data_IF_988592788814
#
_entry.id   IF_988592788814
#
_cell.length_a   1.000
_cell.length_b   1.000
_cell.length_c   1.000
_cell.angle_alpha   90.00
_cell.angle_beta   90.00
_cell.angle_gamma   90.00
#
_symmetry.space_group_name_H-M   'P 1'
#
loop_
_entity.id
_entity.type
_entity.pdbx_description
1 polymer ?
#
# COMPACT_ATOMS: atom_id res chain seq x y z
N UNK A 1 -10.86 12.93 4.85
CA UNK A 1 -9.86 11.38 5.01
C UNK A 1 -10.12 10.16 4.23
N UNK A 2 -9.14 9.73 3.21
CA UNK A 2 -9.00 8.47 2.66
C UNK A 2 -8.49 7.11 3.29
N UNK A 3 -9.21 6.11 2.90
CA UNK A 3 -8.93 4.88 3.90
C UNK A 3 -8.40 4.02 2.51
N UNK A 4 -6.82 3.67 2.83
CA UNK A 4 -6.70 2.65 1.94
C UNK A 4 -6.17 1.25 2.31
N UNK A 5 -7.05 0.44 2.09
CA UNK A 5 -7.01 -1.30 2.51
C UNK A 5 -5.63 -2.07 1.55
N UNK A 6 -4.47 -2.40 2.40
CA UNK A 6 -3.73 -2.99 2.03
C UNK A 6 -3.98 -4.65 2.38
N UNK A 7 -3.75 -5.55 1.46
CA UNK A 7 -3.31 -6.99 1.96
C UNK A 7 -1.56 -7.21 1.08
N UNK A 8 -1.20 -7.74 2.33
CA UNK A 8 0.32 -7.56 2.19
C UNK A 8 0.62 -9.34 2.24
N UNK A 9 1.41 -9.76 0.52
CA UNK A 9 1.64 -10.88 0.24
C UNK A 9 3.50 -11.29 -0.02
N UNK A 10 4.20 -11.62 -0.23
CA UNK A 10 5.84 -12.06 -0.33
C UNK A 10 6.02 -11.37 -1.97
N UNK A 11 5.00 -11.24 -2.33
CA UNK A 11 5.41 -10.78 -4.10
C UNK A 11 4.80 -9.30 -4.19
N UNK A 12 3.47 -9.43 -3.97
CA UNK A 12 2.83 -8.67 -4.55
C UNK A 12 1.76 -7.77 -2.95
N UNK A 13 1.38 -6.26 -3.16
CA UNK A 13 0.61 -5.63 -2.49
C UNK A 13 -0.95 -5.35 -3.03
N UNK A 14 -1.75 -6.29 -2.59
CA UNK A 14 -3.15 -5.93 -3.01
C UNK A 14 -3.96 -4.58 -2.29
N UNK A 15 -4.01 -3.78 -3.19
CA UNK A 15 -4.48 -2.44 -2.64
C UNK A 15 -5.96 -1.90 -2.90
N UNK A 16 -6.90 -1.70 -2.11
CA UNK A 16 -7.89 -1.13 -2.43
C UNK A 16 -8.42 0.54 -2.18
N UNK A 17 -8.77 1.00 -2.76
CA UNK A 17 -8.90 2.23 -2.56
C UNK A 17 -10.24 3.19 -2.69
N UNK A 18 -11.08 1.38 -3.37
CA UNK A 18 -12.45 1.60 -3.85
C UNK A 18 -12.49 1.64 -5.56
N UNK A 19 -11.00 0.90 -5.77
CA UNK A 19 -10.61 -0.01 -6.78
C UNK A 19 -9.53 -0.50 -6.34
N UNK A 20 -9.77 -1.73 -7.03
CA UNK A 20 -8.48 -2.98 -6.88
C UNK A 20 -7.32 -2.77 -7.82
N UNK A 21 -6.49 -2.77 -7.29
CA UNK A 21 -4.95 -2.26 -7.68
C UNK A 21 -3.85 -3.03 -6.97
N UNK A 22 -2.89 -3.84 -7.94
CA UNK A 22 -1.59 -4.69 -7.35
C UNK A 22 -0.20 -3.79 -7.54
N UNK A 23 0.68 -4.05 -6.75
CA UNK A 23 1.88 -3.33 -6.93
C UNK A 23 2.99 -4.29 -6.21
N UNK A 24 4.32 -4.54 -6.47
CA UNK A 24 5.24 -5.46 -7.03
C UNK A 24 5.50 -5.21 -4.94
N UNK A 25 5.67 -6.04 -4.68
CA UNK A 25 5.90 -6.28 -2.22
C UNK A 25 7.72 -6.27 -2.72
N UNK A 26 8.41 -4.81 -2.67
CA UNK A 26 9.57 -4.64 -3.19
C UNK A 26 10.33 -3.72 -1.89
N UNK A 27 12.00 -3.81 -2.02
CA UNK A 27 12.02 -2.80 -0.92
C UNK A 27 11.77 -1.27 -1.27
N UNK A 28 11.49 -0.81 -0.84
CA UNK A 28 11.06 1.00 -0.98
C UNK A 28 10.27 1.19 -1.38
N UNK A 29 8.97 0.34 -1.80
CA UNK A 29 7.69 0.51 -2.28
C UNK A 29 7.47 1.59 -3.38
N UNK A 30 8.36 1.87 -4.50
CA UNK A 30 8.87 3.01 -5.07
C UNK A 30 7.30 3.33 -6.06
N UNK A 31 7.06 2.03 -6.49
CA UNK A 31 5.32 2.59 -7.37
C UNK A 31 4.21 2.28 -6.75
N UNK A 32 4.30 2.32 -5.21
CA UNK A 32 3.13 2.06 -4.34
C UNK A 32 3.37 3.99 -3.99
N UNK A 33 4.50 4.42 -3.39
CA UNK A 33 4.79 5.51 -3.16
C UNK A 33 4.73 6.40 -4.07
N UNK A 34 4.93 6.63 -5.23
CA UNK A 34 4.47 7.40 -6.74
C UNK A 34 2.88 7.50 -6.40
N UNK A 35 2.32 6.38 -6.45
CA UNK A 35 0.89 6.06 -7.03
C UNK A 35 0.39 6.72 -6.34
N UNK A 36 0.72 7.07 -4.40
CA UNK A 36 0.05 7.78 -3.45
C UNK A 36 0.06 9.01 -3.47
N UNK A 37 1.67 9.80 -3.90
CA UNK A 37 2.03 11.36 -3.68
C UNK A 37 1.04 11.77 -4.88
N UNK A 38 0.31 11.07 -6.37
CA UNK A 38 0.34 11.10 -7.89
C UNK A 38 -1.68 11.76 -7.23
N UNK A 39 -1.95 10.70 -6.52
CA UNK A 39 -3.53 10.22 -6.21
C UNK A 39 -4.15 11.55 -4.88
N UNK A 40 -3.36 10.80 -4.36
CA UNK A 40 -3.62 11.70 -2.70
C UNK A 40 -2.64 12.80 -2.03
N UNK A 41 -3.34 13.98 -1.14
CA UNK A 41 -2.54 14.77 -0.30
C UNK A 41 -2.51 13.62 0.81
N UNK A 42 -0.98 13.13 1.35
CA UNK A 42 -0.20 12.09 1.97
C UNK A 42 -0.89 12.76 3.45
N UNK A 43 -1.08 13.65 3.51
CA UNK A 43 -2.08 14.44 4.81
C UNK A 43 -3.54 14.09 5.62
N UNK A 44 -3.75 13.01 4.07
CA UNK A 44 -5.38 12.67 4.23
C UNK A 44 -5.50 11.12 4.16
N UNK A 45 -4.10 10.82 4.27
CA UNK A 45 -4.67 8.98 3.70
C UNK A 45 -4.50 8.41 4.93
N UNK A 46 -4.99 7.57 5.32
CA UNK A 46 -4.90 6.59 6.35
C UNK A 46 -4.88 5.24 5.58
N UNK A 47 -3.56 4.45 6.01
CA UNK A 47 -3.59 3.06 5.24
C UNK A 47 -3.82 1.87 6.36
N UNK A 48 -4.39 1.18 6.19
CA UNK A 48 -5.22 -0.52 6.90
C UNK A 48 -4.25 -0.83 5.95
N UNK A 49 -3.77 -1.71 7.01
CA UNK A 49 -2.92 -3.14 6.23
C UNK A 49 -3.23 -4.48 7.43
N UNK A 50 -3.41 -5.47 6.88
CA UNK A 50 -3.76 -7.00 7.24
C UNK A 50 -2.43 -7.39 7.18
N UNK A 51 -1.39 -7.40 8.81
CA UNK A 51 -0.49 -7.70 8.30
C UNK A 51 -0.23 -9.30 8.26
N UNK A 52 0.44 -10.04 7.31
CA UNK A 52 0.82 -10.59 7.00
C UNK A 52 2.12 -11.30 7.46
N UNK A 53 2.38 -11.64 8.61
CA UNK A 53 4.40 -11.70 9.11
C UNK A 53 5.11 -10.82 8.93
N UNK A 54 6.04 -11.83 8.41
CA UNK A 54 7.39 -10.96 7.90
C UNK A 54 7.07 -9.99 6.60
N UNK A 55 6.31 -10.34 6.01
CA UNK A 55 6.36 -9.50 4.50
C UNK A 55 5.52 -8.06 4.22
N UNK A 56 5.37 -7.55 5.84
CA UNK A 56 5.12 -6.34 5.80
C UNK A 56 6.33 -5.69 6.23
N UNK A 57 7.21 -5.92 6.27
CA UNK A 57 8.54 -4.92 6.58
C UNK A 57 8.60 -3.92 5.79
N UNK A 58 8.78 -3.81 4.57
CA UNK A 58 8.63 -3.01 3.55
C UNK A 58 7.44 -1.72 3.85
N UNK A 59 6.43 -1.90 4.56
CA UNK A 59 5.49 -1.06 4.49
C UNK A 59 5.98 0.01 5.91
N UNK A 60 6.68 -0.41 7.05
CA UNK A 60 7.15 0.87 7.33
C UNK A 60 7.54 2.31 7.42
#
# INVERSE_FOLDING_TARGET
>A
MYYIGIDVSKKDLSVFDGKDLNFINKEGLKSFKKYLKKKYRLSEIAIIFEPTGIYSLYLK
#
